data_IF_230174791196
#
_entry.id   IF_230174791196
#
_cell.length_a   1.000
_cell.length_b   1.000
_cell.length_c   1.000
_cell.angle_alpha   90.00
_cell.angle_beta   90.00
_cell.angle_gamma   90.00
#
_symmetry.space_group_name_H-M   'P 1'
#
loop_
_entity.id
_entity.type
_entity.pdbx_description
1 polymer ?
#
# COMPACT_ATOMS: atom_id res chain seq x y z
N UNK A 1 20.12 -10.06 -10.57
CA UNK A 1 21.47 -10.31 -11.02
C UNK A 1 21.69 -11.22 -12.10
N UNK A 2 20.93 -12.67 -12.00
CA UNK A 2 21.58 -13.45 -12.90
C UNK A 2 20.54 -13.73 -14.07
N UNK A 3 18.98 -12.56 -13.90
CA UNK A 3 18.27 -12.78 -15.22
C UNK A 3 19.19 -11.72 -16.89
N UNK A 4 20.05 -10.88 -15.94
CA UNK A 4 20.53 -9.57 -16.78
C UNK A 4 21.67 -10.42 -17.55
N UNK A 5 22.13 -11.57 -16.96
CA UNK A 5 23.51 -11.62 -17.85
C UNK A 5 22.95 -12.77 -19.07
N UNK A 6 21.39 -13.36 -18.63
CA UNK A 6 21.46 -13.96 -20.13
C UNK A 6 20.82 -13.64 -21.17
N UNK A 7 20.92 -14.03 -22.69
CA UNK A 7 20.13 -13.49 -23.21
C UNK A 7 18.70 -13.55 -23.57
N UNK A 8 17.83 -13.33 -22.77
CA UNK A 8 16.58 -13.72 -22.34
C UNK A 8 15.28 -12.95 -23.58
N UNK A 9 14.84 -13.37 -23.88
CA UNK A 9 13.18 -12.50 -24.86
C UNK A 9 12.86 -12.27 -23.92
N UNK A 10 12.50 -13.05 -22.42
CA UNK A 10 11.11 -12.75 -21.75
C UNK A 10 11.76 -13.37 -20.54
N UNK A 11 10.73 -11.92 -19.45
CA UNK A 11 11.64 -12.02 -18.02
C UNK A 11 10.43 -12.18 -17.56
N UNK A 12 9.71 -12.95 -16.66
CA UNK A 12 8.94 -12.96 -15.70
C UNK A 12 9.10 -12.49 -13.82
N UNK A 13 8.69 -11.41 -13.45
CA UNK A 13 8.58 -11.20 -12.07
C UNK A 13 7.05 -11.07 -11.25
N UNK A 14 7.02 -11.99 -10.50
CA UNK A 14 6.09 -12.35 -9.50
C UNK A 14 6.33 -11.59 -8.37
N UNK A 15 5.44 -10.73 -7.82
CA UNK A 15 5.92 -10.07 -7.05
C UNK A 15 6.94 -9.49 -6.57
N UNK A 16 7.64 -8.91 -6.87
CA UNK A 16 9.21 -8.12 -6.69
C UNK A 16 9.31 -7.59 -5.51
N UNK A 17 8.73 -6.75 -5.77
CA UNK A 17 8.46 -5.62 -4.85
C UNK A 17 8.02 -5.70 -3.55
N UNK A 18 7.29 -6.82 -2.81
CA UNK A 18 6.99 -7.14 -1.77
C UNK A 18 7.42 -7.14 -0.58
N UNK A 19 9.47 -7.28 -0.53
CA UNK A 19 10.34 -6.78 0.55
C UNK A 19 10.91 -5.97 0.29
N UNK A 20 10.92 -5.25 -1.14
CA UNK A 20 11.82 -3.78 -1.32
C UNK A 20 11.47 -2.33 -0.57
N UNK A 21 12.36 -1.80 -0.64
CA UNK A 21 12.31 -0.28 -0.16
C UNK A 21 11.74 0.50 -1.32
N UNK A 22 11.20 1.60 -1.20
CA UNK A 22 11.39 2.31 -2.39
C UNK A 22 11.95 3.21 -3.52
N UNK A 23 13.51 2.92 -2.80
CA UNK A 23 14.54 2.67 -3.62
C UNK A 23 15.14 2.34 -4.26
N UNK A 24 14.75 0.61 -4.25
CA UNK A 24 15.20 -0.69 -4.25
C UNK A 24 13.82 -0.76 -5.47
N UNK A 25 12.67 -0.51 -5.46
CA UNK A 25 11.82 -0.14 -6.28
C UNK A 25 12.22 0.71 -7.33
N UNK A 26 12.36 1.71 -7.31
CA UNK A 26 13.07 2.66 -8.68
C UNK A 26 13.96 2.18 -8.99
N UNK A 27 15.08 1.39 -8.41
CA UNK A 27 16.08 0.52 -9.41
C UNK A 27 15.68 -0.36 -10.00
N UNK A 28 14.92 -1.05 -9.60
CA UNK A 28 14.24 -2.31 -10.33
C UNK A 28 13.39 -2.18 -11.31
N UNK A 29 12.69 -0.74 -11.10
CA UNK A 29 11.84 0.28 -12.18
C UNK A 29 12.90 0.34 -13.20
N UNK A 30 13.91 0.76 -13.68
CA UNK A 30 14.64 1.44 -14.03
C UNK A 30 15.62 -0.06 -14.77
N UNK A 31 15.88 -0.75 -14.20
CA UNK A 31 16.72 -2.00 -14.77
C UNK A 31 15.27 -2.55 -15.83
N UNK A 32 14.01 -2.82 -15.09
CA UNK A 32 12.89 -3.10 -16.19
C UNK A 32 12.80 -2.36 -17.84
N UNK A 33 12.76 -0.66 -17.28
CA UNK A 33 12.60 0.52 -18.18
C UNK A 33 14.44 0.10 -19.17
N UNK A 34 15.22 -0.52 -18.79
CA UNK A 34 16.60 -0.45 -19.59
C UNK A 34 16.47 -2.18 -20.34
N UNK A 35 15.86 -3.09 -19.53
CA UNK A 35 15.63 -4.23 -20.62
C UNK A 35 14.66 -4.20 -21.65
N UNK A 36 13.08 -3.48 -21.24
CA UNK A 36 12.53 -3.00 -22.25
C UNK A 36 13.31 -2.47 -23.88
N UNK A 37 14.08 -1.32 -23.35
CA UNK A 37 14.60 -0.95 -24.69
C UNK A 37 15.83 -1.56 -25.16
N UNK A 38 15.98 -3.00 -24.60
CA UNK A 38 16.62 -3.73 -25.37
C UNK A 38 16.18 -4.76 -26.39
N UNK A 39 14.68 -4.50 -26.41
CA UNK A 39 13.46 -5.63 -26.53
C UNK A 39 13.12 -6.97 -25.96
N UNK A 40 13.27 -7.13 -24.22
CA UNK A 40 13.33 -7.93 -23.61
C UNK A 40 11.38 -7.34 -23.48
N UNK A 41 10.30 -8.62 -23.66
CA UNK A 41 9.56 -8.47 -23.16
C UNK A 41 9.27 -8.82 -21.35
N UNK A 42 8.33 -8.20 -20.76
CA UNK A 42 8.14 -8.20 -19.38
C UNK A 42 6.88 -8.74 -18.73
N UNK A 43 6.84 -9.85 -18.19
CA UNK A 43 5.67 -9.96 -17.59
C UNK A 43 5.89 -9.49 -16.13
N UNK A 44 4.73 -8.59 -15.22
CA UNK A 44 5.40 -7.89 -14.24
C UNK A 44 4.08 -8.12 -13.35
N UNK A 45 3.91 -9.11 -12.57
CA UNK A 45 3.28 -9.57 -12.02
C UNK A 45 2.67 -9.28 -10.05
N UNK A 46 1.79 -8.61 -9.91
CA UNK A 46 1.64 -7.66 -8.83
C UNK A 46 0.73 -7.01 -8.34
N UNK A 47 -0.08 -6.75 -7.20
CA UNK A 47 -1.02 -6.16 -6.58
C UNK A 47 -0.94 -4.57 -6.19
N UNK A 48 0.25 -4.25 -6.24
CA UNK A 48 0.00 -2.84 -6.38
C UNK A 48 0.00 -2.08 -7.67
N UNK A 49 -1.21 -1.70 -7.52
CA UNK A 49 -1.63 -0.78 -8.46
C UNK A 49 -0.86 0.30 -8.82
N UNK A 50 0.02 1.44 -8.25
CA UNK A 50 0.26 2.45 -8.11
C UNK A 50 1.98 2.00 -9.11
N UNK A 51 2.49 0.87 -9.13
CA UNK A 51 3.67 0.40 -9.46
C UNK A 51 2.76 -0.17 -11.13
N UNK A 52 2.11 -0.90 -11.50
CA UNK A 52 1.40 -1.22 -12.54
C UNK A 52 1.53 0.28 -13.63
N UNK A 53 0.86 1.59 -12.92
CA UNK A 53 0.96 2.32 -13.93
C UNK A 53 2.19 3.34 -14.12
N UNK A 54 3.44 3.04 -12.82
CA UNK A 54 4.32 3.21 -13.01
C UNK A 54 5.56 2.89 -14.03
N UNK A 55 5.10 1.43 -14.85
CA UNK A 55 6.31 1.04 -15.41
C UNK A 55 5.74 -0.04 -16.40
N UNK A 56 4.02 -0.76 -16.48
CA UNK A 56 3.89 -1.33 -17.37
C UNK A 56 2.97 -0.64 -18.65
N UNK A 57 2.81 -0.71 -19.94
CA UNK A 57 1.69 -0.44 -20.87
C UNK A 57 1.08 -0.64 -21.26
N UNK A 58 0.47 -2.39 -20.89
CA UNK A 58 -0.57 -2.53 -20.89
C UNK A 58 -1.04 -3.50 -19.19
N UNK A 59 -2.27 -3.94 -19.04
CA UNK A 59 -2.63 -4.76 -17.99
C UNK A 59 -3.60 -5.72 -19.09
N UNK A 60 -3.28 -7.03 -18.35
CA UNK A 60 -4.17 -8.43 -18.18
C UNK A 60 -4.86 -8.55 -17.13
N UNK A 61 -6.46 -8.12 -16.70
CA UNK A 61 -6.80 -8.43 -15.31
C UNK A 61 -7.41 -10.02 -15.20
N UNK A 62 -7.22 -10.59 -14.44
CA UNK A 62 -7.33 -12.07 -14.10
C UNK A 62 -8.28 -12.09 -12.77
N UNK A 63 -9.47 -12.70 -12.62
CA UNK A 63 -10.14 -13.22 -11.38
C UNK A 63 -10.33 -14.18 -10.92
N UNK A 64 -10.12 -15.00 -10.19
CA UNK A 64 -10.94 -16.42 -10.01
C UNK A 64 -10.19 -16.96 -11.19
N UNK A 65 -9.33 -17.28 -11.32
CA UNK A 65 -8.35 -18.13 -13.15
C UNK A 65 -8.87 -17.84 -14.38
N UNK A 66 -10.14 -16.86 -14.63
CA UNK A 66 -10.76 -16.37 -15.28
C UNK A 66 -9.66 -14.88 -16.18
N UNK A 67 -9.80 -15.03 -17.05
CA UNK A 67 -9.39 -13.20 -17.72
C UNK A 67 -10.91 -12.55 -17.88
N UNK A 68 -10.63 -11.54 -17.47
CA UNK A 68 -11.63 -10.36 -16.83
C UNK A 68 -11.42 -9.65 -17.94
N UNK A 69 -10.08 -8.86 -18.64
CA UNK A 69 -10.19 -7.88 -19.34
C UNK A 69 -8.39 -7.37 -19.95
N UNK A 70 -8.44 -7.24 -20.86
CA UNK A 70 -6.62 -6.33 -21.41
C UNK A 70 -6.97 -4.72 -21.83
N UNK A 71 -5.88 -4.19 -21.31
CA UNK A 71 -6.41 -2.72 -21.32
C UNK A 71 -4.86 -2.17 -21.65
N UNK A 72 -5.36 -1.11 -22.17
CA UNK A 72 -3.80 -0.29 -22.27
C UNK A 72 -3.88 0.64 -20.89
N UNK A 73 -2.47 1.15 -20.41
CA UNK A 73 -2.65 1.37 -19.14
C UNK A 73 -2.92 3.05 -18.75
N UNK A 74 -2.74 3.81 -20.42
CA UNK A 74 -3.14 5.23 -20.71
C UNK A 74 -4.69 5.94 -20.92
N UNK A 75 -5.38 4.04 -21.24
CA UNK A 75 -6.40 4.51 -21.77
C UNK A 75 -7.75 4.07 -20.22
N UNK A 76 -6.44 3.62 -19.29
CA UNK A 76 -7.71 2.51 -18.12
C UNK A 76 -7.39 4.03 -17.10
N UNK A 77 -8.84 4.12 -16.06
CA UNK A 77 -8.68 5.17 -15.20
C UNK A 77 -8.62 4.18 -14.29
N UNK A 78 -8.26 4.34 -12.93
CA UNK A 78 -7.82 3.67 -11.67
C UNK A 78 -9.11 2.87 -11.31
N UNK A 79 -9.84 3.59 -10.88
CA UNK A 79 -11.36 3.19 -10.70
C UNK A 79 -11.60 2.02 -11.58
N UNK A 80 -11.95 2.09 -13.02
CA UNK A 80 -12.24 1.14 -13.66
C UNK A 80 -11.23 -0.36 -13.72
N UNK A 81 -9.83 -0.07 -13.26
CA UNK A 81 -9.10 -1.12 -12.80
C UNK A 81 -9.59 -1.78 -11.50
N UNK A 82 -10.02 -0.63 -10.70
CA UNK A 82 -10.00 -1.68 -9.11
C UNK A 82 -11.62 -2.09 -9.40
N UNK A 83 -12.84 -1.85 -10.55
CA UNK A 83 -13.56 -2.40 -10.47
C UNK A 83 -13.50 -3.67 -10.89
N UNK A 84 -12.70 -3.71 -12.19
CA UNK A 84 -13.07 -4.76 -13.17
C UNK A 84 -12.03 -5.82 -11.64
N UNK A 85 -11.07 -5.87 -11.19
CA UNK A 85 -10.52 -6.94 -9.92
C UNK A 85 -11.51 -7.28 -8.98
N UNK A 86 -12.55 -6.23 -9.09
CA UNK A 86 -13.77 -6.30 -7.64
C UNK A 86 -14.97 -6.94 -8.42
N UNK A 87 -14.79 -7.02 -9.82
CA UNK A 87 -16.11 -7.61 -10.94
C UNK A 87 -17.27 -6.85 -10.30
N UNK A 88 -17.32 -5.44 -9.95
CA UNK A 88 -18.62 -4.58 -9.84
C UNK A 88 -18.30 -3.51 -10.96
N UNK A 89 -19.43 -3.71 -11.26
CA UNK A 89 -19.65 -2.25 -12.64
C UNK A 89 -19.37 -1.14 -12.01
N UNK A 90 -19.01 -0.35 -12.74
CA UNK A 90 -17.84 0.75 -12.95
C UNK A 90 -18.76 1.75 -12.27
N UNK A 91 -20.12 2.19 -12.42
CA UNK A 91 -21.40 3.01 -12.14
C UNK A 91 -21.19 2.56 -10.38
N UNK A 92 -21.36 1.19 -10.16
CA UNK A 92 -21.83 1.46 -8.46
C UNK A 92 -20.44 1.47 -7.91
N UNK A 93 -19.18 1.68 -8.09
CA UNK A 93 -17.70 2.33 -7.15
C UNK A 93 -17.87 3.54 -7.17
N UNK A 94 -18.55 4.64 -8.85
CA UNK A 94 -18.37 5.87 -8.68
C UNK A 94 -19.43 6.21 -7.80
N UNK A 95 -20.75 5.54 -7.94
CA UNK A 95 -21.47 6.22 -6.59
C UNK A 95 -21.17 5.87 -5.47
N UNK A 96 -19.79 5.34 -5.16
CA UNK A 96 -19.55 5.03 -3.68
C UNK A 96 -18.85 6.39 -3.38
N UNK A 97 -20.16 7.48 -2.70
CA UNK A 97 -19.52 8.82 -2.28
C UNK A 97 -18.59 8.15 -0.58
N UNK A 98 -17.28 8.65 -0.50
CA UNK A 98 -16.68 8.42 0.87
C UNK A 98 -18.19 8.66 1.59
N UNK A 99 -18.63 7.77 2.62
CA UNK A 99 -19.56 8.48 3.42
C UNK A 99 -18.85 9.28 4.23
N UNK A 100 -19.01 10.60 4.53
CA UNK A 100 -18.42 11.44 5.54
C UNK A 100 -18.96 11.37 6.54
N UNK A 101 -17.93 10.45 7.56
CA UNK A 101 -17.99 10.10 8.67
C UNK A 101 -18.29 11.60 9.70
N UNK A 102 -19.15 11.91 10.24
CA UNK A 102 -19.21 13.40 10.58
C UNK A 102 -18.07 13.72 11.58
N UNK A 103 -17.55 14.49 12.19
CA UNK A 103 -16.29 14.75 12.44
C UNK A 103 -16.62 13.66 14.40
N UNK A 104 -15.87 12.67 14.13
CA UNK A 104 -15.52 11.59 15.07
C UNK A 104 -15.22 12.08 16.34
N UNK A 105 -14.44 13.57 16.17
CA UNK A 105 -13.85 14.07 17.38
C UNK A 105 -14.59 14.16 18.60
N UNK A 106 -16.10 14.55 17.86
CA UNK A 106 -17.16 15.00 19.14
C UNK A 106 -18.15 13.44 19.84
N UNK A 107 -17.49 12.67 19.16
CA UNK A 107 -17.67 11.04 19.57
C UNK A 107 -16.73 10.98 21.40
N UNK A 108 -17.24 10.09 22.11
CA UNK A 108 -16.47 9.91 23.29
C UNK A 108 -15.18 9.15 22.90
N UNK A 109 -14.30 9.72 23.66
CA UNK A 109 -12.60 9.61 23.04
C UNK A 109 -12.27 7.49 24.28
N UNK A 110 -11.96 7.21 23.19
CA UNK A 110 -11.62 5.22 23.52
C UNK A 110 -10.28 4.94 23.57
N UNK A 111 -9.20 5.86 23.09
CA UNK A 111 -7.57 6.01 23.47
C UNK A 111 -7.25 7.64 23.77
N UNK A 112 -6.17 7.40 24.73
CA UNK A 112 -5.73 8.73 25.01
C UNK A 112 -4.57 8.39 25.10
N UNK A 113 -3.44 8.81 24.15
CA UNK A 113 -2.47 8.44 24.63
C UNK A 113 -1.33 9.62 24.60
N UNK A 114 -0.41 10.48 25.75
CA UNK A 114 0.41 11.37 26.21
C UNK A 114 1.78 11.27 26.29
N UNK A 115 2.47 11.84 25.30
CA UNK A 115 3.46 11.67 25.63
C UNK A 115 4.32 9.72 25.43
N UNK A 116 3.67 9.43 24.65
CA UNK A 116 4.01 8.33 24.75
C UNK A 116 4.86 7.87 23.75
N UNK A 117 6.12 7.07 24.30
CA UNK A 117 7.50 6.84 23.22
C UNK A 117 8.07 5.84 23.86
N UNK A 118 8.96 5.01 22.86
CA UNK A 118 10.21 4.13 23.40
C UNK A 118 11.13 4.26 22.96
N UNK A 119 12.22 4.03 23.84
CA UNK A 119 13.44 4.54 23.36
C UNK A 119 13.79 3.84 22.09
N UNK A 120 15.46 4.64 20.88
CA UNK A 120 15.27 4.49 19.88
C UNK A 120 14.51 3.92 18.68
N UNK A 121 12.79 3.84 19.19
CA UNK A 121 11.78 3.65 17.89
C UNK A 121 10.76 4.31 17.65
N UNK A 122 10.40 5.23 18.83
CA UNK A 122 9.33 5.87 18.86
C UNK A 122 9.95 7.28 19.95
N UNK A 123 9.34 8.56 19.31
CA UNK A 123 9.80 9.79 19.80
C UNK A 123 8.49 10.03 20.43
N UNK A 124 8.24 10.87 21.35
CA UNK A 124 6.70 10.91 22.38
C UNK A 124 5.96 11.52 21.20
N UNK A 125 4.96 11.05 21.62
CA UNK A 125 3.81 11.87 21.08
C UNK A 125 2.25 11.47 21.40
N UNK A 126 1.13 12.32 20.92
CA UNK A 126 0.21 12.42 21.87
C UNK A 126 -1.21 11.86 20.22
N UNK A 127 -1.84 11.50 20.96
CA UNK A 127 -2.67 10.31 20.01
C UNK A 127 -4.02 10.20 20.43
N UNK A 128 -5.31 11.26 19.89
CA UNK A 128 -6.73 10.67 20.70
C UNK A 128 -6.97 9.91 19.48
N UNK A 129 -8.19 8.47 20.12
CA UNK A 129 -8.88 7.91 19.01
C UNK A 129 -10.52 7.77 19.94
N UNK A 130 -11.31 8.14 19.03
CA UNK A 130 -12.41 8.59 19.41
C UNK A 130 -13.86 7.26 18.59
N UNK A 131 -14.90 7.04 19.42
CA UNK A 131 -15.32 6.10 18.87
C UNK A 131 -15.90 5.90 17.48
N UNK A 132 -15.95 4.77 17.02
CA UNK A 132 -16.25 4.93 15.36
C UNK A 132 -15.40 5.60 14.46
N UNK A 133 -13.93 6.20 15.19
CA UNK A 133 -13.11 6.76 14.11
C UNK A 133 -12.33 5.52 13.66
N UNK A 134 -11.76 5.90 12.65
CA UNK A 134 -10.61 5.07 11.94
C UNK A 134 -9.39 6.02 11.70
N UNK A 135 -7.85 5.47 11.83
CA UNK A 135 -7.00 6.35 12.03
C UNK A 135 -6.03 5.70 11.18
N UNK A 136 -5.91 6.02 10.25
CA UNK A 136 -4.46 5.73 8.95
C UNK A 136 -3.08 6.30 9.83
N UNK A 137 -2.04 5.11 9.63
CA UNK A 137 -1.01 5.48 10.07
C UNK A 137 -0.29 5.11 8.81
N UNK A 138 0.65 6.07 9.00
CA UNK A 138 1.16 6.26 7.34
C UNK A 138 2.94 6.60 7.63
N UNK A 139 3.76 6.20 6.72
CA UNK A 139 5.11 6.59 6.98
C UNK A 139 6.35 5.40 6.15
N UNK A 140 7.26 6.52 6.16
CA UNK A 140 8.39 5.18 5.02
C UNK A 140 9.18 3.87 5.91
N UNK A 141 9.04 3.10 5.52
CA UNK A 141 9.97 1.42 5.66
C UNK A 141 10.96 2.24 7.09
N UNK A 142 10.84 1.84 8.42
CA UNK A 142 11.63 2.12 9.63
C UNK A 142 10.95 3.60 10.54
N UNK A 143 9.89 3.81 10.23
CA UNK A 143 9.69 5.08 10.67
C UNK A 143 8.60 5.14 12.02
N UNK A 144 8.58 3.96 12.37
CA UNK A 144 8.33 3.34 13.70
C UNK A 144 6.42 2.92 14.04
N UNK A 145 5.72 2.87 12.82
CA UNK A 145 4.44 2.32 12.66
C UNK A 145 4.14 1.29 13.26
N UNK A 146 4.88 0.07 12.92
CA UNK A 146 4.68 -0.99 13.95
C UNK A 146 4.97 -0.92 15.44
N UNK A 147 5.73 -0.27 15.36
CA UNK A 147 6.19 -0.16 16.92
C UNK A 147 5.16 0.60 17.95
N UNK A 148 4.93 1.68 16.76
CA UNK A 148 3.70 2.66 17.44
C UNK A 148 2.13 1.61 17.97
N UNK A 149 1.93 1.40 16.95
CA UNK A 149 0.90 0.50 16.56
C UNK A 149 0.99 -1.43 17.91
N UNK A 150 2.33 -1.61 18.23
CA UNK A 150 2.41 -2.74 19.11
C UNK A 150 2.62 -1.63 20.54
N UNK A 151 3.06 -0.55 20.59
CA UNK A 151 2.79 0.29 22.00
C UNK A 151 1.10 0.80 22.02
N UNK A 152 0.55 1.03 20.68
CA UNK A 152 -1.14 1.36 21.73
C UNK A 152 -1.68 0.46 22.31
N UNK A 153 -1.04 -1.04 21.15
CA UNK A 153 -2.16 -2.45 22.04
C UNK A 153 -1.38 -2.57 23.05
N UNK A 154 -0.37 -2.42 23.49
CA UNK A 154 0.30 -3.08 24.94
C UNK A 154 1.40 -4.15 24.86
N UNK A 155 1.61 -4.10 23.55
CA UNK A 155 1.98 -5.65 23.05
C UNK A 155 3.64 -5.62 23.21
N UNK A 156 3.76 -3.87 23.01
CA UNK A 156 4.99 -3.50 23.49
C UNK A 156 5.34 -2.37 24.73
N UNK A 157 6.36 -2.74 25.90
CA UNK A 157 5.82 -1.70 27.00
C UNK A 157 6.79 0.14 26.87
N UNK A 158 5.31 0.48 26.82
CA UNK A 158 5.93 1.91 26.67
C UNK A 158 7.13 2.52 27.41
N UNK A 159 8.29 3.18 27.65
CA UNK A 159 9.09 3.86 28.34
C UNK A 159 8.27 5.14 29.08
N UNK A 160 8.15 5.83 28.35
CA UNK A 160 7.32 7.14 29.17
C UNK A 160 5.77 6.93 28.36
N UNK A 161 5.59 8.33 29.02
CA UNK A 161 3.96 8.58 28.37
C UNK A 161 2.75 8.15 29.25
N UNK A 162 2.17 8.21 28.77
CA UNK A 162 0.16 7.42 29.51
C UNK A 162 -0.59 6.87 28.49
N UNK A 163 -0.76 6.20 28.28
CA UNK A 163 -1.72 5.16 27.61
C UNK A 163 -2.99 5.21 28.40
N UNK A 164 -4.37 5.38 28.11
CA UNK A 164 -5.70 5.23 28.71
C UNK A 164 -6.53 4.13 27.41
N UNK A 165 -6.72 3.45 27.79
CA UNK A 165 -8.39 3.03 27.39
C UNK A 165 -9.46 2.84 27.67
N UNK A 166 -10.27 3.20 27.08
CA UNK A 166 -11.58 3.99 27.68
C UNK A 166 -12.62 3.04 27.27
N UNK A 167 -13.72 1.81 28.03
CA UNK A 167 -14.14 0.63 27.79
C UNK A 167 -15.37 0.89 28.19
#
# INVERSE_FOLDING_TARGET
>A
ARAVDMDCKVLILDEPTSSLDDREVEKLFTMMRRLKEKGVGIIFVTHFLEQVYAVCDGITVLRNGKLVGEYDIADLPRVKLVAAMMGKDFDDLASIKPETTGDKRKEPMVIEARGLSHAGTIKPFDLDIHKGEVIGLTGLLGSGRSELARAIYGADRAQTGTLKVKG
#
